data_IF_164155897846
#
_entry.id   IF_164155897846
#
_cell.length_a   1.000
_cell.length_b   1.000
_cell.length_c   1.000
_cell.angle_alpha   90.00
_cell.angle_beta   90.00
_cell.angle_gamma   90.00
#
_symmetry.space_group_name_H-M   'P 1'
#
loop_
_entity.id
_entity.type
_entity.pdbx_description
1 polymer ?
#
# COMPACT_ATOMS: atom_id res chain seq x y z
N UNK A 1 -5.37 25.05 -4.86
CA UNK A 1 -4.55 23.66 -4.52
C UNK A 1 -2.80 24.40 -4.43
N UNK A 2 -2.67 23.92 -3.27
CA UNK A 2 -1.12 24.37 -3.41
C UNK A 2 -0.64 23.13 -3.56
N UNK A 3 0.70 23.74 -4.44
CA UNK A 3 1.52 22.07 -4.91
C UNK A 3 3.00 22.47 -4.85
N UNK A 4 3.63 21.24 -5.01
CA UNK A 4 5.32 21.57 -4.77
C UNK A 4 5.74 20.63 -5.96
N UNK A 5 6.59 20.78 -6.63
CA UNK A 5 7.38 19.85 -7.46
C UNK A 5 8.86 19.64 -7.22
N UNK A 6 9.02 18.47 -6.87
CA UNK A 6 10.39 18.08 -5.90
C UNK A 6 11.25 17.51 -6.94
N UNK A 7 12.29 17.69 -7.91
CA UNK A 7 13.31 16.95 -8.52
C UNK A 7 14.20 15.81 -7.75
N UNK A 8 14.58 14.83 -8.35
CA UNK A 8 15.30 14.03 -7.13
C UNK A 8 15.93 13.33 -8.66
N UNK A 9 17.31 12.74 -7.85
CA UNK A 9 18.08 11.88 -8.94
C UNK A 9 17.14 10.35 -9.63
N UNK A 10 17.14 10.18 -10.88
CA UNK A 10 16.92 9.42 -11.23
C UNK A 10 17.30 7.75 -10.92
N UNK A 11 16.07 6.98 -9.73
CA UNK A 11 16.76 6.28 -8.88
C UNK A 11 16.63 4.66 -9.69
N UNK A 12 15.40 5.03 -10.31
CA UNK A 12 14.77 3.45 -10.99
C UNK A 12 13.83 3.00 -10.46
N UNK A 13 13.13 2.14 -10.89
CA UNK A 13 12.16 1.13 -10.32
C UNK A 13 12.29 0.64 -8.87
N UNK A 14 13.41 -0.24 -9.01
CA UNK A 14 13.98 -1.06 -7.91
C UNK A 14 14.04 -0.08 -6.80
N UNK A 15 13.91 1.33 -6.68
CA UNK A 15 13.63 2.15 -5.69
C UNK A 15 12.26 3.15 -5.93
N UNK A 16 11.36 2.71 -6.33
CA UNK A 16 9.98 3.59 -5.60
C UNK A 16 9.26 3.93 -4.67
N UNK A 17 9.60 3.11 -4.16
CA UNK A 17 9.86 3.37 -2.29
C UNK A 17 10.45 4.64 -1.81
N UNK A 18 11.45 4.76 -2.25
CA UNK A 18 12.78 5.89 -2.08
C UNK A 18 11.25 7.36 -1.98
N UNK A 19 11.41 7.44 -3.59
CA UNK A 19 10.34 8.23 -4.16
C UNK A 19 9.15 8.57 -3.69
N UNK A 20 8.23 7.83 -3.35
CA UNK A 20 7.15 7.73 -1.81
C UNK A 20 7.06 8.09 -0.92
N UNK A 21 8.44 7.73 0.04
CA UNK A 21 8.67 8.18 0.91
C UNK A 21 9.88 9.22 1.34
N UNK A 22 10.27 9.89 0.28
CA UNK A 22 10.71 11.38 0.25
C UNK A 22 9.49 12.70 -0.05
N UNK A 23 8.35 12.07 -0.64
CA UNK A 23 7.38 12.50 -0.68
C UNK A 23 6.54 12.85 0.55
N UNK A 24 6.21 11.37 1.08
CA UNK A 24 5.77 11.78 2.37
C UNK A 24 6.69 12.42 3.51
N UNK A 25 7.61 12.48 3.47
CA UNK A 25 8.47 13.12 4.16
C UNK A 25 8.18 15.12 4.18
N UNK A 26 7.83 14.94 3.00
CA UNK A 26 7.44 16.73 2.48
C UNK A 26 6.19 17.17 2.34
N UNK A 27 5.26 16.17 2.61
CA UNK A 27 4.01 16.78 2.25
C UNK A 27 3.13 16.51 4.25
N UNK A 28 2.24 17.69 4.43
CA UNK A 28 1.72 17.75 5.63
C UNK A 28 0.25 17.33 5.65
N UNK A 29 -0.34 16.91 4.66
CA UNK A 29 -2.12 16.77 4.49
C UNK A 29 -2.11 15.54 5.44
N UNK A 30 -3.45 15.27 6.10
CA UNK A 30 -4.04 14.90 7.01
C UNK A 30 -3.68 13.33 6.31
N UNK A 31 -4.06 13.32 4.84
CA UNK A 31 -3.81 11.85 4.07
C UNK A 31 -2.84 12.15 2.77
N UNK A 32 -2.38 10.65 2.45
CA UNK A 32 -1.58 10.63 1.33
C UNK A 32 -2.30 9.75 0.07
N UNK A 33 -2.48 10.31 -1.04
CA UNK A 33 -2.84 9.80 -2.48
C UNK A 33 -1.82 9.37 -3.44
N UNK A 34 -1.15 8.04 -3.36
CA UNK A 34 0.19 8.21 -4.29
C UNK A 34 -0.75 7.57 -5.82
N UNK A 35 -0.49 8.46 -6.95
CA UNK A 35 -0.91 8.45 -8.05
C UNK A 35 0.02 8.24 -8.97
N UNK A 36 -0.43 7.55 -9.74
CA UNK A 36 0.70 7.30 -11.03
C UNK A 36 0.06 8.23 -12.25
N UNK A 37 1.18 8.65 -13.12
CA UNK A 37 1.27 9.10 -14.45
C UNK A 37 0.27 8.81 -15.32
N UNK A 38 -0.16 7.57 -15.55
CA UNK A 38 -0.82 6.41 -16.00
C UNK A 38 -2.23 6.49 -15.42
N UNK A 39 -2.52 7.08 -14.25
CA UNK A 39 -3.74 7.37 -13.88
C UNK A 39 -4.67 8.08 -14.04
N UNK A 40 -5.73 7.59 -13.91
CA UNK A 40 -6.98 8.96 -14.02
C UNK A 40 -8.17 8.89 -12.73
N UNK A 41 -8.32 9.79 -12.03
CA UNK A 41 -9.60 10.21 -10.93
C UNK A 41 -10.70 10.17 -11.79
N UNK A 42 -11.43 9.39 -11.37
CA UNK A 42 -13.11 9.38 -11.78
C UNK A 42 -13.81 9.68 -11.36
N UNK A 43 -13.85 9.85 -10.28
CA UNK A 43 -14.69 10.52 -9.11
C UNK A 43 -14.95 11.97 -8.86
N UNK A 44 -15.68 12.61 -8.86
CA UNK A 44 -15.77 14.18 -8.50
C UNK A 44 -15.52 14.01 -6.76
N UNK A 45 -15.76 15.07 -6.16
CA UNK A 45 -15.52 15.44 -5.09
C UNK A 45 -14.70 14.25 -3.85
N UNK A 46 -13.60 13.39 -4.40
CA UNK A 46 -13.04 12.24 -3.97
C UNK A 46 -12.85 12.96 -2.82
N UNK A 47 -12.09 13.99 -2.58
CA UNK A 47 -11.75 14.87 -1.38
C UNK A 47 -12.21 14.73 -0.50
N UNK A 48 -14.05 15.19 -0.52
CA UNK A 48 -14.67 14.91 0.23
C UNK A 48 -15.20 14.33 0.90
N UNK A 49 -14.81 12.79 0.19
CA UNK A 49 -15.15 11.51 0.32
C UNK A 49 -14.08 10.62 1.69
N UNK A 50 -12.57 11.18 1.11
CA UNK A 50 -11.93 11.54 2.13
C UNK A 50 -11.90 11.72 3.84
N UNK A 51 -12.64 12.68 3.40
CA UNK A 51 -12.84 14.16 4.33
C UNK A 51 -13.70 13.22 5.79
N UNK A 52 -14.75 12.18 4.87
CA UNK A 52 -15.71 11.18 6.19
C UNK A 52 -14.91 10.52 6.70
N UNK A 53 -13.64 10.16 6.53
CA UNK A 53 -12.75 9.08 7.02
C UNK A 53 -11.71 9.88 8.54
N UNK A 54 -12.16 11.30 8.32
CA UNK A 54 -11.37 12.21 9.33
C UNK A 54 -11.63 11.76 10.95
N UNK A 55 -10.29 11.54 11.67
CA UNK A 55 -9.73 10.95 13.29
C UNK A 55 -9.98 9.54 12.90
N UNK A 56 -10.56 8.54 11.46
CA UNK A 56 -10.63 7.25 11.80
C UNK A 56 -8.70 6.89 11.40
N UNK A 57 -8.66 5.61 12.01
CA UNK A 57 -7.27 4.83 11.05
C UNK A 57 -7.50 3.99 10.43
N UNK A 58 -7.61 4.28 9.40
CA UNK A 58 -7.77 3.17 8.00
C UNK A 58 -7.07 3.43 6.99
N UNK A 59 -7.14 2.68 6.28
CA UNK A 59 -6.37 2.22 4.83
C UNK A 59 -7.47 2.38 4.11
N UNK A 60 -7.76 3.36 2.75
CA UNK A 60 -8.98 3.18 2.48
C UNK A 60 -8.52 2.66 0.42
N UNK A 61 -9.27 1.43 0.28
CA UNK A 61 -8.97 0.47 -1.10
C UNK A 61 -9.96 1.11 -1.54
N UNK A 62 -9.84 1.90 -2.77
CA UNK A 62 -10.57 2.66 -3.60
C UNK A 62 -11.12 1.78 -4.81
N UNK A 63 -11.97 1.84 -5.59
CA UNK A 63 -12.46 1.32 -6.39
C UNK A 63 -11.32 1.28 -8.12
N UNK A 64 -10.80 0.61 -8.54
CA UNK A 64 -10.03 0.83 -9.84
C UNK A 64 -10.40 -0.76 -10.67
N UNK A 65 -9.77 -0.24 -12.05
CA UNK A 65 -10.09 -1.45 -13.07
C UNK A 65 -9.36 -2.55 -13.05
N UNK A 66 -8.59 -2.84 -12.02
CA UNK A 66 -7.99 -4.32 -12.10
C UNK A 66 -8.92 -5.09 -10.50
N UNK A 67 -9.33 -6.19 -10.97
CA UNK A 67 -9.36 -7.17 -10.11
C UNK A 67 -8.04 -7.43 -9.46
N UNK A 68 -7.72 -6.87 -8.44
CA UNK A 68 -6.83 -7.43 -7.71
C UNK A 68 -6.42 -7.36 -6.37
N UNK A 69 -6.03 -8.13 -5.33
CA UNK A 69 -6.18 -8.32 -4.23
C UNK A 69 -6.03 -6.84 -3.28
N UNK A 70 -4.91 -6.73 -3.48
CA UNK A 70 -4.47 -4.89 -3.29
C UNK A 70 -5.44 -4.16 -3.61
N UNK A 71 -5.03 -2.78 -2.57
CA UNK A 71 -5.56 -1.26 -3.06
C UNK A 71 -4.10 -0.55 -3.68
N UNK A 72 -4.27 -0.76 -4.90
CA UNK A 72 -3.36 -0.14 -6.24
C UNK A 72 -3.20 1.19 -6.04
N UNK A 73 -4.30 1.83 -5.59
CA UNK A 73 -4.08 3.23 -4.87
C UNK A 73 -4.73 3.77 -3.60
N UNK A 74 -3.76 2.94 -2.76
CA UNK A 74 -4.41 3.04 -1.34
C UNK A 74 -4.12 4.29 -1.09
N UNK A 75 -5.19 5.27 0.03
CA UNK A 75 -5.83 6.27 0.44
C UNK A 75 -4.99 6.23 2.00
N UNK A 76 -3.96 6.92 2.56
CA UNK A 76 -2.83 6.58 3.47
C UNK A 76 -3.07 7.53 4.61
N UNK A 77 -3.97 7.55 6.13
CA UNK A 77 -4.02 8.48 6.80
C UNK A 77 -1.89 8.96 7.14
N UNK A 78 -1.41 10.04 7.61
CA UNK A 78 -0.40 10.66 7.77
C UNK A 78 -0.25 9.81 8.91
N UNK A 79 -0.81 9.71 9.87
CA UNK A 79 -0.44 8.69 10.82
C UNK A 79 0.26 7.49 11.27
N UNK A 80 0.05 6.66 9.40
CA UNK A 80 0.47 5.61 9.36
C UNK A 80 1.98 6.23 8.53
N UNK A 81 2.17 7.27 8.57
CA UNK A 81 3.47 7.30 8.39
C UNK A 81 4.83 7.60 9.51
N UNK A 82 4.07 8.37 10.31
CA UNK A 82 4.64 9.19 11.60
C UNK A 82 4.62 7.73 12.25
N UNK A 83 4.06 6.50 12.45
CA UNK A 83 4.11 5.44 13.19
C UNK A 83 4.98 4.31 12.95
N UNK A 84 4.99 4.08 11.77
CA UNK A 84 6.28 2.80 10.81
C UNK A 84 7.08 4.05 10.35
N UNK A 85 7.56 5.27 10.17
CA UNK A 85 8.37 5.98 9.78
C UNK A 85 8.62 5.97 7.96
N UNK A 86 7.98 5.17 7.61
CA UNK A 86 7.86 4.72 5.67
C UNK A 86 6.52 4.75 5.58
N UNK A 87 6.64 5.31 4.21
CA UNK A 87 5.31 4.39 3.87
C UNK A 87 5.27 3.04 3.10
N UNK A 88 6.76 2.52 2.88
CA UNK A 88 7.05 1.57 2.28
C UNK A 88 8.64 0.92 2.61
N UNK A 89 9.24 0.15 2.76
CA UNK A 89 10.45 -0.13 3.28
C UNK A 89 11.10 -0.69 1.74
N UNK A 90 10.10 -0.98 0.56
CA UNK A 90 10.86 -1.51 -0.12
C UNK A 90 9.53 -1.63 -1.22
N UNK A 91 10.12 -1.63 -3.23
CA UNK A 91 9.28 -1.14 -4.12
C UNK A 91 7.34 -1.23 -4.60
N UNK A 92 7.36 -2.51 -3.59
CA UNK A 92 6.44 -2.86 -4.43
C UNK A 92 4.65 -2.41 -2.78
N UNK A 93 4.74 -0.88 -2.76
CA UNK A 93 4.25 -0.36 -1.92
C UNK A 93 3.00 -0.32 -1.84
N UNK A 94 2.00 -0.78 -2.64
CA UNK A 94 0.67 -1.27 -2.87
C UNK A 94 0.44 -2.42 -2.16
N UNK A 95 1.12 -3.13 -2.28
CA UNK A 95 0.94 -4.33 -1.57
C UNK A 95 1.40 -4.47 -0.47
N UNK A 96 2.67 -3.66 -0.01
CA UNK A 96 2.99 -3.89 1.32
C UNK A 96 1.95 -2.77 2.36
N UNK A 97 1.44 -1.89 1.77
CA UNK A 97 0.67 -1.29 2.20
C UNK A 97 -0.99 -1.99 2.88
N UNK A 98 -1.27 -2.96 2.07
CA UNK A 98 -2.56 -3.30 2.09
C UNK A 98 -2.26 -4.98 2.65
N UNK A 99 -0.92 -5.32 2.39
CA UNK A 99 -0.80 -6.65 3.62
C UNK A 99 -0.77 -6.20 5.31
N UNK A 100 -0.02 -4.99 5.35
CA UNK A 100 -0.34 -4.41 6.48
C UNK A 100 -1.04 -3.93 7.13
N UNK A 101 -2.28 -3.80 6.14
CA UNK A 101 -3.41 -2.83 6.57
C UNK A 101 -4.71 -4.35 7.08
N UNK A 102 -4.46 -5.59 6.11
CA UNK A 102 -5.16 -6.36 6.88
C UNK A 102 -4.70 -7.42 7.83
N UNK A 103 -2.99 -7.58 8.05
CA UNK A 103 -2.84 -8.10 9.10
C UNK A 103 -3.58 -7.22 10.52
N UNK A 104 -3.47 -5.49 10.10
CA UNK A 104 -4.33 -4.96 11.26
C UNK A 104 -5.59 -4.40 11.46
N UNK A 105 -6.31 -5.26 10.60
CA UNK A 105 -7.72 -4.98 10.09
C UNK A 105 -8.26 -3.70 9.89
N UNK A 106 -7.14 -2.52 9.49
CA UNK A 106 -7.56 -1.32 9.30
C UNK A 106 -7.85 -0.93 7.78
N UNK A 107 -7.97 -2.13 7.20
CA UNK A 107 -8.35 -1.88 5.46
C UNK A 107 -9.62 -1.70 5.53
N UNK A 108 -10.65 -0.26 5.00
CA UNK A 108 -11.79 -0.49 4.27
C UNK A 108 -11.94 0.06 3.12
N UNK A 109 -12.96 -0.44 2.35
CA UNK A 109 -13.30 -0.73 1.27
C UNK A 109 -14.06 1.28 0.80
N UNK A 110 -13.99 1.77 -0.12
CA UNK A 110 -14.16 3.38 -0.27
C UNK A 110 -14.79 3.39 -1.91
N UNK A 111 -15.98 3.08 -2.41
CA UNK A 111 -15.72 2.52 -4.08
C UNK A 111 -16.72 3.41 -4.36
N UNK A 112 -16.85 5.12 -3.35
CA UNK A 112 -17.30 5.78 -3.64
C UNK A 112 -15.87 7.00 -4.80
N UNK A 113 -15.01 6.50 -4.71
CA UNK A 113 -13.45 7.03 -5.43
C UNK A 113 -13.41 5.49 -6.46
N UNK A 114 -13.43 6.05 -7.35
CA UNK A 114 -12.85 5.73 -8.70
C UNK A 114 -12.16 5.95 -9.16
N UNK A 115 -10.95 5.25 -9.55
CA UNK A 115 -9.30 5.79 -10.02
C UNK A 115 -9.07 4.81 -11.51
N UNK A 116 -9.09 5.13 -12.63
CA UNK A 116 -8.58 4.44 -13.88
C UNK A 116 -7.58 4.20 -13.96
N UNK A 117 -6.75 3.11 -13.67
CA UNK A 117 -5.37 2.87 -14.67
C UNK A 117 -5.59 2.38 -16.07
N UNK A 118 -4.58 3.71 -16.44
CA UNK A 118 -4.43 3.11 -18.07
C UNK A 118 -3.25 2.06 -18.28
N UNK A 119 -2.68 1.21 -17.92
CA UNK A 119 -1.54 0.28 -17.45
C UNK A 119 -1.92 -0.44 -18.67
N UNK A 120 -0.09 -0.93 -19.55
CA UNK A 120 -0.72 -1.26 -21.10
C UNK A 120 -1.34 -2.69 -21.10
N UNK A 121 -0.77 -3.56 -19.61
CA UNK A 121 -0.94 -4.73 -19.33
C UNK A 121 -3.16 -4.90 -19.34
N UNK A 122 -3.67 -4.07 -19.45
CA UNK A 122 -4.52 -4.20 -18.83
C UNK A 122 -5.54 -3.79 -19.79
N UNK A 123 -5.04 -2.20 -20.30
CA UNK A 123 -6.35 -1.58 -21.19
C UNK A 123 -5.11 -1.38 -22.52
N UNK A 124 -3.82 -2.44 -22.97
CA UNK A 124 -3.29 -2.34 -24.18
C UNK A 124 -3.31 -1.06 -25.07
N UNK A 125 -2.77 0.06 -23.92
CA UNK A 125 -2.38 1.52 -24.65
C UNK A 125 -1.02 1.21 -24.43
N UNK A 126 -0.65 1.30 -25.92
CA UNK A 126 1.61 1.42 -26.07
C UNK A 126 1.99 2.41 -25.51
N UNK A 127 0.92 3.87 -25.29
CA UNK A 127 1.62 5.00 -24.59
C UNK A 127 2.23 4.54 -23.46
N UNK A 128 1.55 3.59 -22.62
CA UNK A 128 1.89 3.16 -20.98
C UNK A 128 3.02 2.14 -21.17
N UNK A 129 3.34 1.72 -22.16
CA UNK A 129 4.37 0.55 -22.45
C UNK A 129 5.82 0.61 -22.58
N UNK A 130 6.15 1.83 -21.11
CA UNK A 130 7.44 2.44 -21.16
C UNK A 130 8.47 1.40 -20.41
N UNK A 131 9.73 1.95 -20.57
CA UNK A 131 10.98 1.30 -19.67
C UNK A 131 10.71 0.67 -18.27
N UNK A 132 9.98 1.46 -17.40
CA UNK A 132 9.37 0.95 -16.42
C UNK A 132 8.92 -0.17 -15.94
N UNK A 133 7.90 -0.08 -16.96
CA UNK A 133 6.99 -1.31 -17.03
C UNK A 133 7.33 -2.69 -17.60
N UNK A 134 9.09 -2.31 -18.77
CA UNK A 134 9.51 -3.42 -18.95
C UNK A 134 9.89 -4.18 -18.39
N UNK A 135 11.04 -3.33 -17.61
CA UNK A 135 11.69 -3.96 -16.20
C UNK A 135 11.26 -4.14 -15.05
N UNK A 136 9.99 -4.03 -14.63
CA UNK A 136 9.47 -4.61 -13.85
C UNK A 136 9.31 -6.00 -13.36
N UNK A 137 8.85 -6.87 -14.58
CA UNK A 137 9.09 -8.57 -14.31
C UNK A 137 10.33 -9.36 -13.36
N UNK A 138 11.95 -8.08 -13.74
CA UNK A 138 12.83 -8.44 -13.50
C UNK A 138 13.52 -8.39 -12.07
N UNK A 139 12.54 -7.98 -11.09
CA UNK A 139 12.96 -6.95 -9.86
C UNK A 139 12.17 -7.82 -8.86
N UNK A 140 10.60 -8.49 -9.55
CA UNK A 140 9.42 -9.10 -8.38
C UNK A 140 9.84 -10.70 -8.50
N UNK A 141 9.73 -11.28 -7.27
CA UNK A 141 9.54 -12.68 -6.89
C UNK A 141 11.01 -13.32 -6.97
N UNK A 142 12.45 -12.67 -6.69
CA UNK A 142 13.39 -13.28 -6.22
C UNK A 142 13.61 -13.27 -4.55
N UNK A 143 13.46 -14.22 -4.09
CA UNK A 143 13.66 -14.82 -2.64
C UNK A 143 14.79 -14.50 -2.06
N UNK A 144 15.94 -13.94 -2.66
CA UNK A 144 17.14 -13.70 -2.38
C UNK A 144 17.19 -12.49 -2.78
N UNK A 145 16.64 -11.93 -3.10
CA UNK A 145 16.61 -10.31 -2.27
C UNK A 145 16.10 -9.96 -1.06
N UNK A 146 16.99 -9.31 -0.59
CA UNK A 146 16.56 -9.30 1.28
C UNK A 146 15.43 -7.79 1.17
N UNK A 147 14.97 -7.20 -0.36
CA UNK A 147 14.04 -6.26 -0.56
C UNK A 147 12.48 -6.99 -0.71
N UNK A 148 12.60 -8.28 -0.95
CA UNK A 148 11.86 -9.33 -1.91
C UNK A 148 10.86 -10.05 -0.76
N UNK A 149 9.17 -9.04 -1.13
CA UNK A 149 7.82 -9.12 -0.11
C UNK A 149 8.20 -10.14 0.85
N UNK A 150 8.37 -10.81 0.45
CA UNK A 150 8.29 -12.52 0.82
C UNK A 150 9.71 -12.73 2.15
N UNK A 151 10.79 -11.97 1.69
CA UNK A 151 12.61 -11.96 2.41
C UNK A 151 11.97 -12.42 3.75
N UNK A 152 12.79 -12.96 5.01
CA UNK A 152 12.51 -13.07 6.33
C UNK A 152 12.35 -11.42 6.82
N UNK A 153 13.64 -10.46 6.54
CA UNK A 153 13.98 -9.43 6.87
C UNK A 153 12.31 -8.35 6.89
N UNK A 154 12.21 -8.26 5.29
CA UNK A 154 10.06 -8.07 5.38
C UNK A 154 9.57 -8.51 5.59
N UNK A 155 9.55 -9.69 6.20
CA UNK A 155 8.23 -10.22 6.85
C UNK A 155 8.52 -9.76 8.43
N UNK A 156 9.56 -9.51 8.81
CA UNK A 156 10.14 -9.25 10.44
C UNK A 156 9.42 -7.38 10.59
N UNK A 157 9.91 -7.14 9.50
CA UNK A 157 9.73 -5.59 9.16
C UNK A 157 8.08 -5.28 9.11
N UNK A 158 7.28 -6.26 8.38
CA UNK A 158 6.17 -6.24 8.49
C UNK A 158 5.46 -6.22 9.70
N UNK A 159 5.88 -7.13 10.41
CA UNK A 159 5.39 -7.66 11.63
C UNK A 159 5.70 -6.43 12.97
N UNK A 160 6.78 -5.89 12.47
CA UNK A 160 7.28 -4.90 13.60
C UNK A 160 6.21 -3.53 13.23
N UNK A 161 6.10 -3.41 11.85
CA UNK A 161 5.22 -1.94 11.83
C UNK A 161 3.54 -2.39 12.23
N UNK A 162 3.33 -3.87 12.01
CA UNK A 162 2.03 -4.34 12.42
C UNK A 162 1.85 -4.13 13.93
N UNK A 163 3.16 -4.26 14.84
CA UNK A 163 2.63 -3.78 15.75
C UNK A 163 2.77 -2.68 16.88
N UNK A 164 3.53 -1.72 16.23
CA UNK A 164 3.43 -0.20 16.18
C UNK A 164 1.96 0.29 15.50
N UNK A 165 1.21 -0.27 15.01
CA UNK A 165 -0.07 0.06 14.62
C UNK A 165 -1.30 -0.26 15.98
N UNK A 166 -1.15 -1.58 15.80
CA UNK A 166 -1.72 -2.02 16.75
C UNK A 166 -1.20 -1.59 18.51
N UNK A 167 -0.35 -1.08 18.82
CA UNK A 167 -0.26 -0.39 19.96
C UNK A 167 -0.93 0.57 20.00
N UNK A 168 -0.68 1.73 19.11
CA UNK A 168 -1.52 2.88 18.75
C UNK A 168 -2.85 2.66 18.98
N UNK A 169 -3.23 2.00 18.07
CA UNK A 169 -4.59 1.65 18.25
C UNK A 169 -5.21 1.05 19.56
N UNK A 170 -4.90 0.59 20.13
CA UNK A 170 -4.86 0.34 21.36
C UNK A 170 -5.24 1.01 22.79
N UNK A 171 -4.18 2.27 22.29
CA UNK A 171 -4.08 3.39 23.25
C UNK A 171 -4.69 4.31 22.91
N UNK A 172 -5.96 4.38 21.30
CA UNK A 172 -6.83 5.35 21.37
C UNK A 172 -7.88 4.43 21.61
N UNK A 173 -8.50 3.43 21.94
CA UNK A 173 -9.24 2.61 22.41
C UNK A 173 -10.29 2.09 21.32
N UNK A 174 -9.55 2.50 19.86
CA UNK A 174 -9.97 1.47 18.25
C UNK A 174 -9.22 0.26 18.45
N UNK A 175 -9.35 -0.58 19.68
CA UNK A 175 -8.44 -2.08 19.79
C UNK A 175 -9.81 -2.93 19.79
N UNK A 176 -10.03 -4.01 19.07
CA UNK A 176 -10.73 -5.36 19.22
C UNK A 176 -10.01 -6.26 19.27
N UNK A 177 -10.83 -7.73 19.94
CA UNK A 177 -9.70 -8.53 20.50
C UNK A 177 -9.03 -9.55 19.23
N UNK A 178 -9.41 -9.42 18.11
CA UNK A 178 -8.59 -9.71 17.17
C UNK A 178 -6.85 -9.46 17.15
N UNK A 179 -6.64 -8.57 17.75
CA UNK A 179 -5.76 -8.29 18.03
C UNK A 179 -4.37 -8.63 18.96
N UNK A 180 -5.25 -9.65 19.84
CA UNK A 180 -4.52 -9.99 21.16
C UNK A 180 -3.81 -11.75 20.21
N UNK A 181 -4.74 -12.18 19.31
CA UNK A 181 -4.50 -13.34 18.48
C UNK A 181 -3.78 -12.77 17.47
N UNK A 182 -3.50 -11.71 16.52
CA UNK A 182 -2.17 -11.37 16.18
C UNK A 182 -0.74 -11.08 17.15
N UNK A 183 -0.91 -10.54 18.26
CA UNK A 183 0.36 -10.19 18.42
C UNK A 183 0.87 -11.31 19.00
N UNK A 184 0.00 -12.89 19.40
CA UNK A 184 -0.10 -14.25 19.78
C UNK A 184 1.20 -14.98 18.62
N UNK A 185 1.13 -14.43 17.02
CA UNK A 185 1.97 -14.94 16.08
C UNK A 185 0.93 -16.05 15.92
N UNK A 186 0.33 -16.14 16.26
CA UNK A 186 -0.64 -17.73 16.14
C UNK A 186 -2.21 -17.43 15.62
N UNK A 187 -2.52 -18.02 14.82
CA UNK A 187 -4.01 -18.46 14.09
C UNK A 187 -4.38 -17.79 13.41
N UNK A 188 -5.79 -17.84 12.76
CA UNK A 188 -6.19 -17.92 11.56
C UNK A 188 -6.13 -16.88 10.65
N UNK A 189 -6.01 -15.82 11.22
CA UNK A 189 -5.28 -14.20 10.63
C UNK A 189 -3.96 -14.67 9.80
N UNK A 190 -3.10 -15.06 10.24
CA UNK A 190 -1.62 -15.89 9.83
C UNK A 190 -2.39 -17.01 8.85
N UNK A 191 -2.59 -17.25 8.99
CA UNK A 191 -3.27 -18.49 7.78
C UNK A 191 -4.03 -17.84 6.73
N UNK A 192 -5.05 -17.02 6.70
CA UNK A 192 -5.65 -15.76 5.81
C UNK A 192 -4.75 -15.26 5.52
N UNK A 193 -3.74 -15.14 5.89
CA UNK A 193 -2.30 -14.20 4.92
C UNK A 193 -1.86 -15.26 4.74
N UNK A 194 -1.19 -16.11 4.59
CA UNK A 194 -0.87 -17.23 3.85
C UNK A 194 -1.35 -17.80 2.83
N UNK A 195 -2.96 -17.82 2.70
CA UNK A 195 -3.66 -18.48 2.07
C UNK A 195 -4.25 -17.02 0.80
N UNK A 196 -4.35 -16.18 1.53
CA UNK A 196 -4.20 -14.57 0.21
C UNK A 196 -3.40 -14.32 0.07
N UNK A 197 -2.06 -14.54 0.09
CA UNK A 197 -1.03 -14.55 -0.52
C UNK A 197 -1.17 -14.36 -1.84
N UNK A 198 -0.99 -13.74 -2.95
CA UNK A 198 -1.01 -13.57 -4.61
C UNK A 198 -0.30 -14.48 -5.29
N UNK A 199 1.53 -14.39 -4.58
CA UNK A 199 1.98 -15.27 -5.00
C UNK A 199 2.09 -16.72 -4.51
N UNK A 200 1.37 -16.54 -3.90
CA UNK A 200 0.80 -18.23 -3.43
C UNK A 200 0.16 -18.68 -4.26
N UNK A 201 -1.31 -17.81 -4.64
CA UNK A 201 -2.31 -18.25 -5.22
C UNK A 201 -1.65 -18.77 -7.17
N UNK A 202 -0.73 -17.89 -7.30
CA UNK A 202 -0.04 -17.88 -9.14
C UNK A 202 0.66 -19.49 -8.78
N UNK A 203 1.05 -19.65 -7.98
CA UNK A 203 1.83 -20.90 -7.83
C UNK A 203 1.19 -22.23 -7.98
N UNK A 204 -0.64 -22.62 -8.22
CA UNK A 204 -1.50 -23.26 -7.71
C UNK A 204 -2.05 -23.41 -9.23
N UNK A 205 -1.94 -22.93 -10.59
CA UNK A 205 -2.47 -22.94 -11.73
C UNK A 205 -1.24 -23.04 -12.65
#
# INVERSE_FOLDING_TARGET
IDYGVYVVPRWGYERLNEYLNYLASKASGAWYLFFNDDARMKSKDWDKTICKHTGKFRILRVKDNMEHPYAIFPIIPHEFYVLTGTISPQQMTDAWVSQVAYLCDIMENEYDIEIFHDRHDITGNPETNDETFKNRPQLEGNPENPMDLNSPQMIQRRYTDCAKIMWHLKLKGDYNTHFEKLLSGKGPIWDKLEANDPHKVTART
#
